data_IF_724659660309
#
_entry.id   IF_724659660309
#
_cell.length_a   1.000
_cell.length_b   1.000
_cell.length_c   1.000
_cell.angle_alpha   90.00
_cell.angle_beta   90.00
_cell.angle_gamma   90.00
#
_symmetry.space_group_name_H-M   'P 1'
#
loop_
_entity.id
_entity.type
_entity.pdbx_description
1 polymer ?
#
# COMPACT_ATOMS: atom_id res chain seq x y z
N UNK A 1 -7.47 0.66 16.29
CA UNK A 1 -7.93 -0.48 15.75
C UNK A 1 -9.19 -0.52 16.51
N UNK A 2 -9.60 -0.29 17.63
CA UNK A 2 -10.98 -0.38 18.16
C UNK A 2 -12.10 0.02 17.74
N UNK A 3 -11.59 1.47 17.21
CA UNK A 3 -12.29 2.82 16.75
C UNK A 3 -12.83 2.22 14.96
N UNK A 4 -11.95 1.65 14.79
CA UNK A 4 -12.35 0.51 12.81
C UNK A 4 -13.53 -0.23 13.32
N UNK A 5 -12.92 -1.25 14.12
CA UNK A 5 -14.05 -2.59 14.65
C UNK A 5 -15.26 -1.70 14.70
N UNK A 6 -15.09 -0.95 15.56
CA UNK A 6 -17.03 -0.33 16.23
C UNK A 6 -17.84 0.17 14.92
N UNK A 7 -16.79 1.23 13.86
CA UNK A 7 -17.06 1.95 13.10
C UNK A 7 -17.81 1.04 11.85
N UNK A 8 -17.12 -0.17 11.79
CA UNK A 8 -17.36 -1.26 10.64
C UNK A 8 -18.01 -2.20 11.10
N UNK A 9 -18.38 -2.66 12.20
CA UNK A 9 -19.28 -3.15 12.87
C UNK A 9 -21.02 -2.77 12.47
N UNK A 10 -20.80 -1.30 12.79
CA UNK A 10 -22.15 -1.16 12.45
C UNK A 10 -22.45 -0.76 10.87
N UNK A 11 -21.49 -0.31 10.67
CA UNK A 11 -22.03 -0.47 8.65
C UNK A 11 -22.44 -1.45 8.33
N UNK A 12 -21.72 -2.53 8.52
CA UNK A 12 -21.67 -4.33 7.85
C UNK A 12 -22.76 -5.20 8.63
N UNK A 13 -23.14 -4.14 9.40
CA UNK A 13 -24.04 -5.53 10.83
C UNK A 13 -23.52 -6.37 10.89
N UNK A 14 -22.34 -6.25 11.72
CA UNK A 14 -21.51 -7.52 12.33
C UNK A 14 -21.41 -6.94 13.93
N UNK A 15 -21.08 -8.20 14.67
CA UNK A 15 -20.78 -8.13 15.92
C UNK A 15 -19.67 -8.71 16.47
N UNK A 16 -18.35 -8.44 15.43
CA UNK A 16 -16.49 -8.64 15.91
C UNK A 16 -16.46 -7.92 17.04
N UNK A 17 -15.82 -8.79 18.32
CA UNK A 17 -16.02 -8.51 19.53
C UNK A 17 -14.29 -8.01 19.19
N UNK A 18 -13.32 -8.12 18.60
CA UNK A 18 -12.34 -7.47 18.32
C UNK A 18 -11.01 -8.49 17.07
N UNK A 19 -10.03 -8.13 17.47
CA UNK A 19 -8.60 -8.32 16.38
C UNK A 19 -8.01 -9.44 17.66
N UNK A 20 -7.18 -10.51 16.90
CA UNK A 20 -6.60 -11.44 17.45
C UNK A 20 -5.07 -10.62 18.32
N UNK A 21 -4.07 -11.01 19.09
CA UNK A 21 -3.23 -10.27 19.53
C UNK A 21 -2.18 -10.61 18.64
N UNK A 22 -2.43 -11.59 17.59
CA UNK A 22 -1.25 -11.91 16.43
C UNK A 22 -1.08 -10.67 14.91
N UNK A 23 -2.88 -10.47 15.10
CA UNK A 23 -2.96 -9.58 14.11
C UNK A 23 -2.53 -8.14 14.60
N UNK A 24 -3.06 -7.84 15.60
CA UNK A 24 -2.51 -6.59 16.30
C UNK A 24 -1.37 -6.42 15.76
N UNK A 25 -0.05 -7.45 16.29
CA UNK A 25 1.54 -7.43 15.84
C UNK A 25 1.60 -7.35 14.80
N UNK A 26 0.89 -7.57 13.96
CA UNK A 26 0.83 -7.86 12.16
C UNK A 26 1.15 -6.69 11.95
N UNK A 27 -0.16 -5.95 12.32
CA UNK A 27 -0.69 -4.71 11.86
C UNK A 27 0.74 -3.92 12.21
N UNK A 28 0.64 -3.53 13.40
CA UNK A 28 2.39 -2.69 14.00
C UNK A 28 3.62 -2.68 12.82
N UNK A 29 3.81 -4.01 12.87
CA UNK A 29 4.74 -4.35 12.35
C UNK A 29 4.81 -4.20 10.23
N UNK A 30 3.58 -4.28 9.60
CA UNK A 30 3.31 -3.78 8.32
C UNK A 30 3.86 -2.59 7.99
N UNK A 31 4.49 -2.48 7.10
CA UNK A 31 4.99 -1.11 6.61
C UNK A 31 3.62 -0.81 5.45
N UNK A 32 2.57 0.39 5.90
CA UNK A 32 1.25 0.23 5.28
C UNK A 32 1.85 1.41 4.22
N UNK A 33 2.11 1.09 2.77
CA UNK A 33 2.66 2.05 1.68
C UNK A 33 1.63 3.31 1.42
N UNK A 34 0.31 2.57 1.70
CA UNK A 34 -1.08 3.75 1.03
C UNK A 34 -1.90 4.60 2.19
N UNK A 35 -1.11 4.52 3.82
CA UNK A 35 -1.51 4.96 4.77
C UNK A 35 -2.73 4.23 5.57
N UNK A 36 -2.66 5.16 6.72
CA UNK A 36 -4.50 4.82 7.18
C UNK A 36 -5.41 4.00 6.26
N UNK A 37 -5.52 4.43 5.30
CA UNK A 37 -7.17 3.83 4.39
C UNK A 37 -6.34 3.00 3.99
N UNK A 38 -5.20 2.48 3.79
CA UNK A 38 -5.08 0.98 3.29
C UNK A 38 -5.14 -0.16 4.55
N UNK A 39 -5.03 0.29 5.92
CA UNK A 39 -5.77 -0.09 7.34
C UNK A 39 -7.18 -0.32 7.31
N UNK A 40 -7.86 0.45 7.16
CA UNK A 40 -9.11 0.64 7.33
C UNK A 40 -9.89 -0.01 6.11
N UNK A 41 -9.60 -0.25 4.77
CA UNK A 41 -9.87 -1.10 3.48
C UNK A 41 -9.49 -2.97 3.90
N UNK A 42 -8.84 -3.15 4.99
CA UNK A 42 -8.19 -4.51 5.40
C UNK A 42 -8.97 -4.91 6.46
N UNK A 43 -9.24 -3.80 7.10
CA UNK A 43 -10.01 -3.68 8.40
C UNK A 43 -11.73 -4.59 8.12
N UNK A 44 -11.97 -3.48 7.17
CA UNK A 44 -13.55 -3.48 6.64
C UNK A 44 -13.82 -4.73 5.98
N UNK A 45 -12.86 -5.31 4.82
CA UNK A 45 -12.87 -6.33 4.78
C UNK A 45 -12.52 -7.93 5.08
N UNK A 46 -11.76 -7.55 6.76
CA UNK A 46 -11.77 -8.66 7.32
C UNK A 46 -12.98 -8.79 7.88
N UNK A 47 -13.72 -7.45 8.25
CA UNK A 47 -14.87 -7.93 9.16
C UNK A 47 -16.48 -8.61 8.29
N UNK A 48 -15.93 -8.44 7.21
CA UNK A 48 -16.77 -9.11 6.14
C UNK A 48 -16.62 -10.59 5.65
N UNK A 49 -15.50 -10.21 5.81
CA UNK A 49 -15.17 -12.28 5.46
C UNK A 49 -14.99 -13.54 6.86
N UNK A 50 -14.89 -12.24 7.80
CA UNK A 50 -14.89 -13.23 9.55
C UNK A 50 -15.92 -13.74 9.57
N UNK A 51 -16.24 -14.78 10.05
CA UNK A 51 -17.07 -16.04 10.35
C UNK A 51 -17.65 -15.86 12.16
N UNK A 52 -16.46 -15.31 12.17
CA UNK A 52 -16.25 -15.49 13.84
C UNK A 52 -16.07 -14.31 14.79
N UNK A 53 -16.51 -14.10 16.35
CA UNK A 53 -16.48 -13.00 16.63
C UNK A 53 -14.96 -12.03 16.80
N UNK A 54 -13.76 -12.87 16.65
CA UNK A 54 -12.79 -12.77 16.53
C UNK A 54 -11.92 -12.41 15.54
N UNK A 55 -11.40 -11.30 14.68
CA UNK A 55 -10.74 -11.63 13.77
C UNK A 55 -9.12 -12.18 13.58
N UNK A 56 -8.97 -13.15 13.31
CA UNK A 56 -7.67 -14.10 13.15
C UNK A 56 -6.95 -13.87 12.15
N UNK A 57 -5.19 -13.70 12.22
CA UNK A 57 -4.47 -13.91 11.53
C UNK A 57 -4.36 -14.42 10.16
N UNK A 58 -5.47 -15.82 9.77
CA UNK A 58 -5.25 -16.66 9.23
C UNK A 58 -6.40 -15.35 7.86
N UNK A 59 -7.28 -14.55 8.61
CA UNK A 59 -8.18 -13.94 7.78
C UNK A 59 -7.41 -12.74 7.36
N UNK A 60 -6.36 -12.07 7.78
CA UNK A 60 -5.59 -11.39 7.61
C UNK A 60 -4.89 -11.05 6.17
N UNK A 61 -3.87 -12.39 6.70
CA UNK A 61 -2.45 -12.70 6.01
C UNK A 61 -3.22 -13.08 4.16
N UNK A 62 -3.86 -13.40 4.15
CA UNK A 62 -4.72 -13.41 2.81
C UNK A 62 -5.17 -12.45 2.45
N UNK A 63 -5.39 -10.89 2.94
CA UNK A 63 -6.05 -9.78 2.82
C UNK A 63 -4.40 -8.93 2.35
N UNK A 64 -3.92 -9.05 3.20
CA UNK A 64 -2.10 -8.05 3.51
C UNK A 64 -1.46 -8.80 2.10
N UNK A 65 -1.26 -10.03 1.86
CA UNK A 65 -0.37 -10.82 0.93
C UNK A 65 -1.30 -10.27 -0.69
N UNK A 66 -2.66 -10.26 -0.57
CA UNK A 66 -3.49 -10.39 -1.88
C UNK A 66 -3.69 -8.68 -2.39
N UNK A 67 -3.31 -8.19 -0.85
CA UNK A 67 -3.18 -5.74 -1.86
C UNK A 67 -1.64 -6.04 -1.68
N UNK A 68 -1.00 -6.89 -1.48
CA UNK A 68 0.66 -7.23 -2.20
C UNK A 68 0.74 -8.15 -3.43
N UNK A 69 -0.06 -8.82 -4.17
CA UNK A 69 0.36 -9.58 -5.01
C UNK A 69 -1.31 -9.91 -5.78
N UNK A 70 -2.25 -10.01 -5.50
CA UNK A 70 -3.68 -9.98 -6.67
C UNK A 70 -4.73 -9.33 -6.13
N UNK A 71 -4.94 -8.01 -6.08
CA UNK A 71 -5.40 -7.15 -6.28
C UNK A 71 -5.35 -5.94 -7.39
N UNK A 72 -5.86 -6.20 -8.66
CA UNK A 72 -5.54 -5.33 -10.13
C UNK A 72 -5.55 -3.97 -9.37
N UNK A 73 -4.21 -3.53 -9.46
CA UNK A 73 -4.57 -2.04 -9.45
C UNK A 73 -5.21 -1.24 -10.52
N UNK A 74 -5.96 -1.93 -11.65
CA UNK A 74 -6.92 -1.57 -12.80
C UNK A 74 -8.27 -1.30 -11.98
N UNK A 75 -8.98 -2.41 -11.08
CA UNK A 75 -10.13 -1.98 -10.64
C UNK A 75 -10.37 -1.24 -9.33
N UNK A 76 -9.59 -0.60 -9.38
CA UNK A 76 -9.96 -0.23 -8.00
C UNK A 76 -9.21 1.40 -8.17
N UNK A 77 -8.08 1.75 -9.38
CA UNK A 77 -8.03 3.02 -10.08
C UNK A 77 -9.49 2.99 -10.92
N UNK A 78 -10.09 2.38 -11.38
CA UNK A 78 -11.09 2.77 -12.37
C UNK A 78 -12.58 3.52 -11.69
N UNK A 79 -12.75 2.48 -10.49
CA UNK A 79 -13.92 3.31 -9.41
C UNK A 79 -13.42 4.62 -9.06
N UNK A 80 -12.72 5.22 -9.05
CA UNK A 80 -12.13 6.75 -8.53
C UNK A 80 -12.77 7.78 -9.47
N UNK A 81 -12.68 9.08 -8.86
CA UNK A 81 -12.79 9.71 -9.95
C UNK A 81 -11.44 10.12 -11.17
N UNK A 82 -11.40 10.52 -12.53
CA UNK A 82 -10.03 10.28 -12.99
C UNK A 82 -8.93 11.17 -12.78
N UNK A 83 -9.27 12.14 -11.84
CA UNK A 83 -8.01 12.80 -11.66
C UNK A 83 -7.36 12.54 -10.39
N UNK A 84 -7.71 11.51 -9.69
CA UNK A 84 -7.45 10.82 -8.69
C UNK A 84 -7.04 9.35 -9.07
N UNK A 85 -7.11 9.03 -9.93
CA UNK A 85 -7.55 7.58 -10.76
C UNK A 85 -6.28 7.79 -11.65
N UNK A 86 -5.84 8.58 -12.06
CA UNK A 86 -4.61 9.10 -13.00
C UNK A 86 -3.43 9.63 -11.90
N UNK A 87 -3.71 9.69 -11.01
CA UNK A 87 -2.70 10.50 -9.95
C UNK A 87 -2.05 8.82 -9.82
N UNK A 88 -2.71 8.02 -9.15
CA UNK A 88 -2.84 7.04 -8.67
C UNK A 88 -1.88 6.22 -9.54
N UNK A 89 -2.47 5.93 -10.95
CA UNK A 89 -1.84 5.01 -11.68
C UNK A 89 -0.24 5.87 -11.97
N UNK A 90 0.06 7.25 -12.23
CA UNK A 90 1.35 7.33 -12.57
C UNK A 90 2.31 7.79 -11.64
N UNK A 91 1.72 7.66 -10.26
CA UNK A 91 2.72 7.59 -8.81
C UNK A 91 2.88 6.17 -8.67
N UNK A 92 2.19 5.17 -8.89
CA UNK A 92 2.63 3.65 -9.24
C UNK A 92 3.62 3.29 -10.29
N UNK A 93 3.50 3.67 -11.36
CA UNK A 93 4.26 3.64 -12.23
C UNK A 93 5.46 4.38 -11.83
N UNK A 94 5.76 5.61 -11.64
CA UNK A 94 7.09 6.10 -11.17
C UNK A 94 7.21 5.58 -9.88
N UNK A 95 7.09 5.10 -9.08
CA UNK A 95 7.96 4.21 -8.06
C UNK A 95 8.82 2.93 -8.81
N UNK A 96 7.88 2.18 -9.33
CA UNK A 96 8.24 0.95 -9.90
C UNK A 96 9.46 1.45 -10.92
N UNK A 97 9.41 2.57 -11.77
CA UNK A 97 10.15 2.83 -12.92
C UNK A 97 11.44 3.16 -11.98
N UNK A 98 11.26 4.33 -11.14
CA UNK A 98 12.56 4.87 -10.59
C UNK A 98 13.13 3.69 -9.93
N UNK A 99 12.45 3.02 -8.91
CA UNK A 99 13.84 2.08 -8.15
C UNK A 99 14.35 1.04 -9.37
N UNK A 100 13.66 0.93 -10.28
CA UNK A 100 13.88 -0.30 -11.86
C UNK A 100 15.57 0.45 -11.70
N UNK A 101 15.12 1.46 -12.07
CA UNK A 101 16.72 2.22 -13.17
C UNK A 101 17.60 2.42 -12.03
N UNK A 102 17.23 2.61 -10.50
CA UNK A 102 18.39 3.03 -9.81
C UNK A 102 18.75 1.34 -9.08
N UNK A 103 18.11 0.66 -9.41
CA UNK A 103 18.57 -0.61 -9.09
C UNK A 103 19.34 -1.05 -10.06
N UNK A 104 19.35 -0.79 -11.45
CA UNK A 104 20.38 -1.13 -12.39
C UNK A 104 21.92 -0.41 -12.84
N UNK A 105 21.80 0.53 -11.78
CA UNK A 105 22.14 1.90 -12.11
C UNK A 105 22.92 1.74 -10.57
N UNK A 106 22.75 0.82 -9.84
CA UNK A 106 23.89 0.68 -8.57
C UNK A 106 23.65 1.99 -7.63
N UNK A 107 22.58 2.35 -7.53
CA UNK A 107 21.99 3.63 -7.15
C UNK A 107 22.51 4.93 -7.71
N UNK A 108 23.10 5.05 -8.50
CA UNK A 108 23.47 6.28 -9.04
C UNK A 108 22.46 6.87 -9.75
N UNK A 109 22.01 8.51 -9.42
CA UNK A 109 21.16 9.49 -9.66
C UNK A 109 21.30 9.51 -11.04
N UNK A 110 22.62 9.84 -11.64
CA UNK A 110 23.10 10.61 -12.62
C UNK A 110 23.18 9.78 -13.62
N UNK A 111 23.82 8.48 -13.19
CA UNK A 111 23.76 7.45 -14.44
C UNK A 111 22.22 6.94 -14.75
N UNK A 112 21.13 7.11 -13.80
CA UNK A 112 19.68 6.60 -13.50
C UNK A 112 19.25 7.48 -14.29
N UNK A 113 19.43 9.09 -14.32
CA UNK A 113 19.24 9.92 -15.26
C UNK A 113 19.64 10.01 -16.54
N UNK A 114 20.60 9.31 -16.58
CA UNK A 114 21.23 9.35 -18.15
C UNK A 114 20.48 8.23 -19.21
N UNK A 115 20.11 7.30 -18.47
CA UNK A 115 20.03 6.22 -19.19
C UNK A 115 18.16 6.21 -19.23
N UNK A 116 17.45 6.84 -18.54
CA UNK A 116 16.10 6.63 -18.37
C UNK A 116 15.59 8.46 -19.21
N UNK A 117 16.83 9.17 -20.07
CA UNK A 117 16.22 10.17 -20.28
C UNK A 117 15.69 11.29 -19.67
N UNK A 118 15.54 10.93 -18.27
CA UNK A 118 15.44 12.33 -17.59
C UNK A 118 15.99 13.03 -16.92
N UNK A 119 15.43 14.15 -16.98
CA UNK A 119 16.23 15.35 -16.08
C UNK A 119 16.56 15.00 -14.72
N UNK A 120 17.95 15.00 -14.66
CA UNK A 120 18.63 14.50 -12.84
C UNK A 120 17.70 15.77 -12.11
N UNK A 121 17.42 16.52 -12.53
CA UNK A 121 17.29 17.29 -11.01
C UNK A 121 15.36 16.86 -10.91
N UNK A 122 14.71 16.80 -11.96
CA UNK A 122 13.32 15.70 -12.16
C UNK A 122 13.16 14.33 -11.83
N UNK A 123 14.67 13.57 -11.73
CA UNK A 123 14.48 12.17 -11.12
C UNK A 123 15.04 12.26 -9.67
N UNK A 124 15.47 13.80 -9.04
CA UNK A 124 15.82 14.11 -7.35
C UNK A 124 14.49 14.37 -6.83
N UNK A 125 13.70 15.42 -8.04
CA UNK A 125 12.29 15.61 -7.06
C UNK A 125 11.41 14.49 -6.77
N UNK A 126 11.49 13.28 -7.93
CA UNK A 126 10.86 12.05 -7.97
C UNK A 126 11.28 10.91 -6.57
N UNK A 127 12.61 10.92 -6.29
CA UNK A 127 13.03 10.56 -5.47
C UNK A 127 12.86 11.01 -3.76
N UNK A 128 12.42 12.35 -3.95
CA UNK A 128 11.91 13.15 -2.77
C UNK A 128 10.79 12.97 -2.33
N UNK A 129 10.00 13.15 -3.12
CA UNK A 129 8.42 12.75 -3.68
C UNK A 129 8.06 11.39 -3.17
N UNK A 130 8.33 10.81 -3.91
CA UNK A 130 8.03 9.08 -3.17
C UNK A 130 9.30 8.41 -2.26
N UNK A 131 9.55 9.33 -1.13
CA UNK A 131 10.51 8.81 0.05
C UNK A 131 11.20 7.95 -0.22
N UNK A 132 11.75 7.59 -1.96
CA UNK A 132 13.01 6.85 -2.42
C UNK A 132 14.57 7.36 -1.93
N UNK A 133 15.15 6.72 -1.11
CA UNK A 133 16.45 6.94 -0.64
C UNK A 133 17.32 5.97 -1.75
N UNK A 134 18.20 6.58 -2.48
CA UNK A 134 19.29 5.90 -3.30
C UNK A 134 20.17 5.12 -2.43
N UNK A 135 20.53 5.70 -0.73
CA UNK A 135 21.12 4.72 -0.12
C UNK A 135 20.25 3.55 -0.07
N UNK A 136 18.89 2.99 0.46
CA UNK A 136 17.83 2.39 0.65
C UNK A 136 18.88 1.02 -0.51
N UNK A 137 19.35 1.34 -1.79
CA UNK A 137 19.73 -0.07 -2.77
C UNK A 137 21.17 -0.62 -2.86
N UNK A 138 21.56 0.31 -1.65
CA UNK A 138 22.89 -0.46 -1.46
C UNK A 138 22.95 -0.38 0.02
#
# INVERSE_FOLDING_TARGET
MKHFVEKYNKKENRQIKGISPEVEKEFYNYNWPGNVRELENVIERAITLTTEDIISLNVILPLVKKEGLSGGLGDELLSQPYKDARRKALDGFNVKYITNVLNKNSGNVTNAAKESEIERQYLQRMLKRYNIKSKDIF
#
